data_IF_808414011186
#
_entry.id   IF_808414011186
#
_cell.length_a   1.000
_cell.length_b   1.000
_cell.length_c   1.000
_cell.angle_alpha   90.00
_cell.angle_beta   90.00
_cell.angle_gamma   90.00
#
_symmetry.space_group_name_H-M   'P 1'
#
loop_
_entity.id
_entity.type
_entity.pdbx_description
1 polymer ?
#
# COMPACT_ATOMS: atom_id res chain seq x y z
N UNK A 1 9.49 5.36 13.37
CA UNK A 1 7.89 5.51 13.69
C UNK A 1 7.46 6.30 13.54
N UNK A 2 6.98 6.40 11.95
CA UNK A 2 6.23 7.73 11.47
C UNK A 2 5.23 7.40 10.65
N UNK A 3 4.47 5.86 10.36
CA UNK A 3 3.79 5.32 9.70
C UNK A 3 2.42 5.83 9.96
N UNK A 4 2.15 5.33 11.11
CA UNK A 4 1.02 6.12 11.57
C UNK A 4 0.38 7.54 11.60
N UNK A 5 1.66 8.61 11.45
CA UNK A 5 1.35 9.89 11.25
C UNK A 5 0.86 10.04 9.82
N UNK A 6 1.46 9.22 8.64
CA UNK A 6 0.95 9.82 7.22
C UNK A 6 -0.35 9.62 6.98
N UNK A 7 -0.66 8.18 7.67
CA UNK A 7 -2.30 7.81 7.65
C UNK A 7 -3.11 8.50 8.06
N UNK A 8 -3.03 9.08 9.63
CA UNK A 8 -4.50 10.00 10.15
C UNK A 8 -3.97 10.86 9.21
N UNK A 9 -3.11 11.90 8.57
CA UNK A 9 -2.58 12.67 7.89
C UNK A 9 -3.86 12.62 6.71
N UNK A 10 -3.25 11.39 6.26
CA UNK A 10 -4.47 11.16 4.97
C UNK A 10 -5.43 11.09 5.21
N UNK A 11 -6.37 10.75 6.25
CA UNK A 11 -7.75 10.81 6.63
C UNK A 11 -8.05 12.16 6.95
N UNK A 12 -7.31 12.84 7.58
CA UNK A 12 -7.09 14.28 7.64
C UNK A 12 -7.77 15.27 6.81
N UNK A 13 -6.96 14.85 5.92
CA UNK A 13 -6.72 15.22 4.41
C UNK A 13 -7.81 15.37 3.19
N UNK A 14 -8.67 13.39 3.34
CA UNK A 14 -9.79 13.45 2.41
C UNK A 14 -10.95 14.45 3.63
N UNK A 15 -10.98 14.38 5.13
CA UNK A 15 -11.89 15.16 5.73
C UNK A 15 -12.22 16.30 5.50
N UNK A 16 -11.24 16.95 4.71
CA UNK A 16 -10.93 18.40 4.41
C UNK A 16 -12.03 18.70 3.39
N UNK A 17 -12.51 17.67 2.17
CA UNK A 17 -13.25 17.94 1.11
C UNK A 17 -14.95 16.60 1.48
N UNK A 18 -14.37 15.43 1.55
CA UNK A 18 -15.26 14.68 2.21
C UNK A 18 -15.57 14.04 3.49
N UNK A 19 -16.07 13.07 3.86
CA UNK A 19 -16.67 12.45 4.97
C UNK A 19 -15.46 11.03 4.36
N UNK A 20 -14.64 10.87 5.41
CA UNK A 20 -13.31 9.75 5.28
C UNK A 20 -13.50 8.98 6.53
N UNK A 21 -13.27 7.71 6.68
CA UNK A 21 -13.30 6.69 7.95
C UNK A 21 -12.46 5.58 7.70
N UNK A 22 -11.35 5.40 8.56
CA UNK A 22 -11.05 4.12 8.45
C UNK A 22 -12.12 2.63 9.15
N UNK A 23 -13.00 1.98 8.03
CA UNK A 23 -13.73 0.91 8.68
C UNK A 23 -13.12 -0.21 8.94
N UNK A 24 -12.07 -0.77 8.84
CA UNK A 24 -11.61 -1.94 8.58
C UNK A 24 -10.07 -1.97 8.67
N UNK A 25 -8.97 -2.23 9.17
CA UNK A 25 -7.09 -2.00 8.92
C UNK A 25 -7.11 -2.13 7.55
N UNK A 26 -6.53 -1.12 6.80
CA UNK A 26 -6.50 -0.58 5.17
C UNK A 26 -7.59 -0.90 4.26
N UNK A 27 -8.77 -0.04 4.86
CA UNK A 27 -9.90 -0.17 4.15
C UNK A 27 -10.59 1.23 4.63
N UNK A 28 -10.57 2.26 3.71
CA UNK A 28 -11.04 3.76 3.90
C UNK A 28 -12.24 4.06 2.92
N UNK A 29 -13.23 3.62 3.57
CA UNK A 29 -14.52 4.81 3.02
C UNK A 29 -14.59 6.19 2.90
N UNK A 30 -15.14 6.48 1.65
CA UNK A 30 -14.88 8.12 2.08
C UNK A 30 -16.19 8.54 0.71
N UNK A 31 -17.50 8.92 1.50
CA UNK A 31 -18.27 9.69 1.02
C UNK A 31 -18.25 10.91 0.48
N UNK A 32 -18.42 11.39 -0.74
CA UNK A 32 -17.99 12.54 -1.40
C UNK A 32 -19.75 13.18 -1.45
N UNK A 33 -19.93 14.25 -0.88
CA UNK A 33 -20.53 15.21 -1.45
C UNK A 33 -21.17 15.76 -2.45
N UNK A 34 -22.55 15.39 -2.93
CA UNK A 34 -22.82 15.75 -4.55
C UNK A 34 -23.83 16.93 -3.98
N UNK A 35 -23.88 18.17 -4.73
CA UNK A 35 -24.81 19.41 -4.40
C UNK A 35 -25.84 19.26 -5.58
N UNK A 36 -25.77 18.24 -6.57
CA UNK A 36 -26.76 17.60 -7.23
C UNK A 36 -27.16 16.81 -7.67
N UNK A 37 -26.75 15.70 -6.58
CA UNK A 37 -27.54 14.22 -6.60
C UNK A 37 -27.62 13.66 -5.66
N UNK A 38 -27.24 12.31 -5.31
CA UNK A 38 -26.67 11.89 -3.92
C UNK A 38 -25.32 11.61 -3.79
N UNK A 39 -24.79 11.65 -2.89
CA UNK A 39 -23.69 11.33 -2.47
C UNK A 39 -23.22 10.04 -2.87
N UNK A 40 -21.94 10.29 -3.32
CA UNK A 40 -21.01 9.34 -3.99
C UNK A 40 -19.99 8.31 -2.94
N UNK A 41 -20.27 7.08 -2.38
CA UNK A 41 -19.17 6.27 -1.86
C UNK A 41 -18.49 5.35 -2.31
N UNK A 42 -17.58 6.05 -2.07
CA UNK A 42 -15.89 4.97 -2.53
C UNK A 42 -14.98 4.38 -1.57
N UNK A 43 -14.90 3.28 -1.80
CA UNK A 43 -14.30 2.29 -1.00
C UNK A 43 -12.15 2.35 -1.07
N UNK A 44 -11.69 3.30 -0.57
CA UNK A 44 -10.43 2.86 -1.09
C UNK A 44 -9.67 1.93 0.27
N UNK A 45 -9.33 0.53 -0.54
CA UNK A 45 -8.68 -0.83 -0.05
C UNK A 45 -6.93 -0.50 0.02
N UNK A 46 -6.24 0.06 0.98
CA UNK A 46 -4.56 0.34 0.98
C UNK A 46 -4.30 0.20 2.19
N UNK A 47 -3.08 -0.50 2.33
CA UNK A 47 -2.83 -0.63 3.65
C UNK A 47 -1.71 0.50 4.12
N UNK A 48 -1.73 0.94 5.79
CA UNK A 48 -0.90 2.08 5.80
C UNK A 48 0.65 1.91 5.10
N UNK A 49 0.95 0.93 4.91
CA UNK A 49 2.63 0.38 4.56
C UNK A 49 2.36 0.60 3.36
N UNK A 50 1.14 0.48 2.69
CA UNK A 50 1.14 0.40 1.18
C UNK A 50 0.89 2.05 0.50
N UNK A 51 0.39 2.82 1.56
CA UNK A 51 -0.29 4.36 2.13
C UNK A 51 1.53 5.00 1.69
N UNK A 52 2.35 4.65 2.50
CA UNK A 52 3.69 4.94 2.49
C UNK A 52 4.80 4.90 1.32
N UNK A 53 4.28 3.56 0.87
CA UNK A 53 4.73 3.43 -0.94
C UNK A 53 4.39 4.31 -1.46
N UNK A 54 3.12 4.10 -1.38
CA UNK A 54 2.89 5.35 -2.82
C UNK A 54 2.81 6.88 -1.91
N UNK A 55 3.55 7.19 -1.05
CA UNK A 55 3.81 8.72 -0.98
C UNK A 55 5.45 8.38 -1.24
N UNK A 56 6.26 7.57 -1.14
CA UNK A 56 7.84 7.36 -0.71
C UNK A 56 8.54 7.27 -2.16
N UNK A 57 7.40 6.74 -3.32
CA UNK A 57 8.06 5.83 -4.10
C UNK A 57 8.24 6.84 -5.56
N UNK A 58 6.76 6.94 -5.86
CA UNK A 58 6.07 8.11 -7.19
C UNK A 58 6.27 9.35 -6.68
N UNK A 59 6.07 9.42 -5.54
CA UNK A 59 5.80 10.74 -5.32
C UNK A 59 6.61 11.85 -4.83
N UNK A 60 7.36 11.02 -3.61
CA UNK A 60 8.29 11.43 -2.95
C UNK A 60 7.81 12.44 -1.64
N UNK A 61 6.70 13.25 -1.66
CA UNK A 61 6.27 13.83 -0.67
C UNK A 61 4.13 13.60 -0.61
N UNK A 62 4.07 14.00 0.49
CA UNK A 62 2.30 13.77 0.70
C UNK A 62 1.59 14.57 0.08
N UNK A 63 2.13 15.77 -0.22
CA UNK A 63 0.99 16.54 -0.77
C UNK A 63 0.44 16.63 -2.71
N UNK A 64 1.86 15.44 -2.89
CA UNK A 64 1.10 15.52 -4.46
C UNK A 64 0.77 13.86 -4.07
N UNK A 65 1.45 12.84 -3.41
CA UNK A 65 0.51 11.72 -3.47
C UNK A 65 -1.18 11.91 -2.96
N UNK A 66 -1.87 12.81 -1.75
CA UNK A 66 -2.73 13.18 -1.95
C UNK A 66 -3.38 13.55 -2.48
N UNK A 67 -3.25 14.41 -3.22
CA UNK A 67 -3.93 15.28 -4.46
C UNK A 67 -4.09 14.20 -5.45
N UNK A 68 -3.40 12.94 -5.37
CA UNK A 68 -3.75 11.88 -6.62
C UNK A 68 -4.77 11.35 -5.91
N UNK A 69 -4.31 10.51 -5.05
CA UNK A 69 -5.74 10.10 -4.32
C UNK A 69 -7.09 11.03 -4.57
N UNK A 70 -7.22 11.91 -4.31
CA UNK A 70 -8.41 12.83 -4.55
C UNK A 70 -8.75 12.52 -5.97
N UNK A 71 -7.91 12.91 -6.53
CA UNK A 71 -8.08 12.57 -8.36
C UNK A 71 -8.77 10.82 -8.94
N UNK A 72 -8.11 10.14 -8.09
CA UNK A 72 -8.88 9.04 -8.61
C UNK A 72 -10.05 8.60 -7.37
N UNK A 73 -10.23 9.13 -5.88
CA UNK A 73 -11.55 8.91 -5.94
C UNK A 73 -12.43 10.00 -6.88
N UNK A 74 -12.40 11.09 -6.99
CA UNK A 74 -13.23 11.55 -8.13
C UNK A 74 -13.58 11.03 -9.33
N UNK A 75 -12.12 10.50 -9.71
CA UNK A 75 -12.51 9.84 -11.09
C UNK A 75 -13.22 8.92 -11.12
N UNK A 76 -13.64 7.82 -10.23
CA UNK A 76 -14.47 6.83 -10.03
C UNK A 76 -15.50 6.63 -10.78
N UNK A 77 -15.93 5.79 -11.62
CA UNK A 77 -17.00 5.62 -12.35
C UNK A 77 -18.56 5.84 -11.28
N UNK A 78 -19.38 5.95 -11.71
CA UNK A 78 -20.73 5.27 -10.90
C UNK A 78 -20.97 3.97 -10.81
N UNK A 79 -20.08 2.75 -11.66
CA UNK A 79 -19.94 1.24 -11.39
C UNK A 79 -18.86 0.82 -10.70
N UNK A 80 -18.13 1.70 -10.83
CA UNK A 80 -16.95 1.27 -9.85
C UNK A 80 -17.34 2.21 -8.32
N UNK A 81 -16.77 1.23 -7.20
CA UNK A 81 -16.98 1.77 -5.84
C UNK A 81 -15.52 1.69 -5.09
N UNK A 82 -14.91 0.68 -5.79
CA UNK A 82 -13.85 0.55 -5.19
C UNK A 82 -12.19 1.29 -5.82
N UNK A 83 -11.50 1.54 -4.86
CA UNK A 83 -10.23 1.89 -5.18
C UNK A 83 -9.05 1.51 -4.77
N UNK A 84 -8.46 0.26 -5.28
CA UNK A 84 -7.67 -0.93 -4.91
C UNK A 84 -5.93 -0.41 -5.11
N UNK A 85 -5.05 -0.38 -4.08
CA UNK A 85 -3.94 -0.40 -4.76
C UNK A 85 -3.43 -1.24 -5.12
N UNK A 86 -2.57 -1.04 -6.25
CA UNK A 86 -1.66 -1.69 -6.92
C UNK A 86 -0.42 -0.94 -7.90
N UNK A 87 0.83 -1.76 -7.50
CA UNK A 87 1.84 -1.03 -8.14
C UNK A 87 2.16 0.65 -7.80
N UNK A 88 1.82 0.94 -7.03
CA UNK A 88 2.13 2.25 -6.34
C UNK A 88 1.33 3.31 -6.94
N UNK A 89 0.05 2.58 -7.32
CA UNK A 89 -1.25 3.58 -7.83
C UNK A 89 -2.60 2.75 -6.83
N UNK A 90 -3.54 4.21 -7.02
CA UNK A 90 -4.92 3.84 -7.15
C UNK A 90 -5.78 3.47 -8.23
N UNK A 91 -6.80 2.07 -8.31
CA UNK A 91 -7.04 1.91 -9.51
C UNK A 91 -8.31 1.40 -9.22
N UNK A 92 -9.51 1.70 -10.35
CA UNK A 92 -10.41 1.66 -9.86
C UNK A 92 -10.73 0.09 -9.78
N UNK A 93 -11.93 -0.50 -9.01
CA UNK A 93 -12.44 -1.47 -9.38
C UNK A 93 -13.67 -1.71 -8.74
N UNK A 94 -14.63 -2.91 -9.41
CA UNK A 94 -15.85 -3.02 -9.64
C UNK A 94 -15.68 -4.50 -8.09
N UNK A 95 -14.59 -5.24 -7.72
CA UNK A 95 -14.74 -5.28 -6.85
C UNK A 95 -13.50 -5.12 -5.47
N UNK A 96 -14.17 -5.62 -4.05
CA UNK A 96 -13.23 -4.73 -3.01
C UNK A 96 -11.76 -6.08 -2.89
N UNK A 97 -11.42 -6.53 -4.07
CA UNK A 97 -9.99 -7.31 -3.67
C UNK A 97 -9.05 -6.80 -4.21
N UNK A 98 -8.24 -6.22 -2.66
CA UNK A 98 -6.93 -6.21 -2.48
C UNK A 98 -5.99 -7.19 -3.37
N UNK A 99 -5.83 -7.28 -4.81
CA UNK A 99 -4.99 -8.31 -5.50
C UNK A 99 -3.50 -7.76 -4.55
N UNK A 100 -3.33 -9.23 -3.74
CA UNK A 100 -2.15 -8.92 -2.51
C UNK A 100 -0.93 -8.80 -3.36
N UNK A 101 0.43 -8.07 -3.23
CA UNK A 101 1.20 -7.61 -3.76
C UNK A 101 2.03 -9.14 -4.10
N UNK A 102 2.25 -9.28 -6.15
CA UNK A 102 2.53 -10.87 -6.25
C UNK A 102 3.63 -10.62 -5.71
N UNK A 103 4.61 -9.97 -5.64
CA UNK A 103 6.02 -10.30 -4.94
C UNK A 103 6.13 -10.80 -4.04
N UNK A 104 4.72 -9.95 -2.64
CA UNK A 104 4.70 -11.44 -1.57
C UNK A 104 4.11 -12.26 -1.52
N UNK A 105 2.94 -12.32 -2.55
CA UNK A 105 2.80 -14.15 -2.97
C UNK A 105 3.87 -15.04 -3.31
N UNK A 106 4.93 -14.25 -4.34
CA UNK A 106 5.90 -15.15 -4.57
C UNK A 106 7.06 -15.55 -3.56
N UNK A 107 7.26 -14.16 -2.86
CA UNK A 107 7.81 -15.06 -1.37
C UNK A 107 7.40 -15.25 -0.56
N UNK A 108 5.97 -15.55 -0.03
CA UNK A 108 5.33 -16.42 0.46
C UNK A 108 5.56 -17.87 0.01
N UNK A 109 5.61 -18.05 -1.01
CA UNK A 109 5.60 -19.52 -2.45
C UNK A 109 6.99 -20.13 -1.96
N UNK A 110 8.24 -18.88 -2.34
CA UNK A 110 9.41 -19.18 -1.75
C UNK A 110 9.94 -19.72 -0.72
N UNK A 111 9.23 -18.95 0.64
CA UNK A 111 9.93 -19.46 2.27
C UNK A 111 8.62 -20.52 2.29
N UNK A 112 7.67 -21.01 1.39
CA UNK A 112 7.12 -22.48 1.69
C UNK A 112 7.74 -23.47 0.71
N UNK A 113 8.66 -23.43 -0.42
CA UNK A 113 9.49 -24.18 -0.90
C UNK A 113 10.61 -24.48 -0.24
N UNK A 114 10.86 -23.28 0.29
CA UNK A 114 12.39 -22.98 0.75
C UNK A 114 12.87 -23.00 2.55
N UNK A 115 11.87 -23.82 3.24
CA UNK A 115 12.04 -23.18 4.97
C UNK A 115 13.10 -22.84 5.47
N UNK A 116 14.21 -23.51 5.33
CA UNK A 116 15.38 -23.56 5.50
C UNK A 116 16.37 -21.66 5.07
N UNK A 117 15.19 -20.90 4.14
CA UNK A 117 15.89 -19.84 3.53
C UNK A 117 16.43 -20.03 2.49
N UNK A 118 16.99 -18.81 1.51
CA UNK A 118 18.25 -19.45 0.63
C UNK A 118 19.25 -18.64 0.98
N UNK A 119 20.14 -19.34 0.34
CA UNK A 119 21.73 -18.79 0.34
C UNK A 119 22.74 -18.84 1.69
N UNK A 120 24.05 -19.64 1.83
CA UNK A 120 25.01 -19.12 2.45
C UNK A 120 25.80 -17.73 2.18
N UNK A 121 25.73 -16.60 3.40
CA UNK A 121 26.47 -15.71 3.39
C UNK A 121 27.68 -16.44 3.51
N UNK A 122 28.61 -16.10 2.23
CA UNK A 122 30.38 -16.53 2.58
C UNK A 122 31.03 -15.22 2.28
N UNK A 123 31.78 -14.82 3.37
CA UNK A 123 32.81 -13.67 3.92
C UNK A 123 33.51 -13.85 3.37
N UNK A 124 34.22 -13.67 2.25
CA UNK A 124 35.35 -13.97 1.03
C UNK A 124 36.40 -12.99 1.85
N UNK A 125 37.92 -13.11 1.79
CA UNK A 125 38.72 -12.16 1.96
C UNK A 125 39.49 -11.69 0.80
N UNK A 126 40.31 -10.75 0.60
CA UNK A 126 40.73 -9.98 -0.46
C UNK A 126 41.06 -11.08 -1.39
N UNK A 127 41.66 -12.32 -0.88
CA UNK A 127 42.30 -13.12 -1.43
C UNK A 127 41.59 -14.51 -2.03
N UNK A 128 40.00 -14.60 -1.85
CA UNK A 128 39.07 -15.03 -2.27
C UNK A 128 38.69 -16.22 -1.14
N UNK A 129 39.59 -16.27 0.03
CA UNK A 129 39.40 -17.34 1.12
C UNK A 129 38.17 -17.27 1.87
N UNK A 130 37.36 -17.95 2.08
CA UNK A 130 36.00 -18.14 2.92
C UNK A 130 36.53 -17.81 4.39
N UNK A 131 36.06 -16.61 5.13
CA UNK A 131 36.20 -16.60 6.15
C UNK A 131 35.25 -17.15 7.42
N UNK A 132 33.84 -16.90 7.14
CA UNK A 132 32.93 -17.58 7.77
C UNK A 132 31.41 -17.70 6.95
N UNK A 133 31.23 -19.03 7.39
CA UNK A 133 29.94 -19.32 6.51
C UNK A 133 28.74 -19.57 7.88
N UNK A 134 28.12 -18.26 8.21
CA UNK A 134 27.10 -17.85 9.08
C UNK A 134 26.11 -18.50 8.31
N UNK A 135 25.47 -19.00 9.01
CA UNK A 135 23.53 -18.93 8.87
C UNK A 135 23.22 -17.59 9.13
N UNK A 136 21.80 -17.51 8.61
CA UNK A 136 21.35 -16.52 8.87
C UNK A 136 20.75 -16.13 10.35
N UNK A 137 21.04 -15.38 11.19
CA UNK A 137 20.23 -14.78 12.72
C UNK A 137 19.09 -15.56 12.38
N UNK A 138 18.66 -15.96 13.56
CA UNK A 138 17.17 -16.67 13.62
C UNK A 138 16.45 -15.10 14.08
N UNK A 139 14.96 -14.65 13.57
CA UNK A 139 14.72 -13.57 14.38
C UNK A 139 13.89 -13.06 15.33
#
# INVERSE_FOLDING_TARGET
MSYERLWERLLKFLNGWAVAAEVEPGRIEVTVPNPEGSAKAVEILMTPGQWDELVTVPWGDFDSAAREVRKAVLGVSHHERFLVYAQYELVPSATPTLTGDPALARLRELARQHPEGFGHWVVTDRTGKVLDESHPPPD
#
